data_IF_027294253247
#
_entry.id   IF_027294253247
#
_cell.length_a   1.000
_cell.length_b   1.000
_cell.length_c   1.000
_cell.angle_alpha   90.00
_cell.angle_beta   90.00
_cell.angle_gamma   90.00
#
_symmetry.space_group_name_H-M   'P 1'
#
loop_
_entity.id
_entity.type
_entity.pdbx_description
1 polymer ?
#
# COMPACT_ATOMS: atom_id res chain seq x y z
N UNK A 1 11.32 25.10 45.78
CA UNK A 1 11.46 23.44 45.56
C UNK A 1 10.16 22.47 45.24
N UNK A 2 10.43 22.80 43.59
CA UNK A 2 8.91 22.38 42.89
C UNK A 2 9.24 21.12 42.51
N UNK A 3 8.41 19.73 43.04
CA UNK A 3 8.50 18.74 42.75
C UNK A 3 8.26 18.35 41.36
N UNK A 4 9.12 17.71 40.56
CA UNK A 4 8.88 16.99 39.48
C UNK A 4 7.39 17.07 38.59
N UNK A 5 8.13 17.70 37.66
CA UNK A 5 7.06 17.54 36.32
C UNK A 5 7.36 16.49 36.01
N UNK A 6 6.12 15.60 35.66
CA UNK A 6 6.13 14.34 34.93
C UNK A 6 6.63 14.19 33.50
N UNK A 7 7.92 14.18 33.34
CA UNK A 7 8.35 13.64 32.58
C UNK A 7 8.19 12.33 31.68
N UNK A 8 6.85 12.18 31.61
CA UNK A 8 6.83 10.52 30.80
C UNK A 8 6.36 10.85 29.40
N UNK A 9 6.87 10.79 28.49
CA UNK A 9 6.83 10.66 26.97
C UNK A 9 6.68 11.65 26.18
N UNK A 10 7.74 11.77 25.94
CA UNK A 10 8.10 12.68 24.58
C UNK A 10 8.36 11.45 23.80
N UNK A 11 7.19 10.80 23.29
CA UNK A 11 7.24 10.27 21.79
C UNK A 11 7.71 11.08 20.59
N UNK A 12 9.07 10.94 20.81
CA UNK A 12 9.25 11.50 19.56
C UNK A 12 9.18 10.64 18.23
N UNK A 13 8.41 11.10 16.96
CA UNK A 13 8.18 10.65 16.01
C UNK A 13 9.19 9.31 15.62
N UNK A 14 8.72 8.01 15.81
CA UNK A 14 9.46 7.32 15.04
C UNK A 14 8.82 5.97 14.29
N UNK A 15 8.48 6.49 13.58
CA UNK A 15 7.65 5.96 11.80
C UNK A 15 7.13 5.25 11.82
N UNK A 16 6.02 5.57 11.78
CA UNK A 16 4.75 4.72 11.44
C UNK A 16 4.92 4.71 9.33
N UNK A 17 5.85 4.56 8.88
CA UNK A 17 5.37 3.84 7.41
C UNK A 17 4.46 2.54 7.34
N UNK A 18 4.42 2.48 6.04
CA UNK A 18 3.37 1.43 5.55
C UNK A 18 4.00 -0.29 6.07
N UNK A 19 5.04 0.04 5.70
CA UNK A 19 5.30 -1.81 6.48
C UNK A 19 5.20 -1.94 8.01
N UNK A 20 4.92 -0.62 8.91
CA UNK A 20 4.62 -0.69 10.43
C UNK A 20 3.45 -0.99 10.54
N UNK A 21 2.60 -0.57 9.48
CA UNK A 21 0.94 -0.41 9.72
C UNK A 21 1.00 -1.68 9.62
N UNK A 22 1.47 -2.03 8.17
CA UNK A 22 1.14 -3.62 7.92
C UNK A 22 1.47 -4.82 9.13
N UNK A 23 2.74 -4.42 9.14
CA UNK A 23 2.99 -5.52 10.76
C UNK A 23 2.04 -5.15 11.88
N UNK A 24 1.53 -4.03 11.67
CA UNK A 24 0.74 -4.09 13.19
C UNK A 24 -0.51 -4.30 12.83
N UNK A 25 -1.11 -4.74 11.60
CA UNK A 25 -2.45 -5.03 10.92
C UNK A 25 -2.16 -6.49 10.79
N UNK A 26 -1.32 -6.78 10.57
CA UNK A 26 -0.98 -8.08 11.00
C UNK A 26 -0.47 -9.21 12.45
N UNK A 27 -0.02 -8.07 13.02
CA UNK A 27 0.58 -9.13 14.33
C UNK A 27 -0.41 -8.75 15.27
N UNK A 28 -1.80 -7.80 14.86
CA UNK A 28 -2.80 -7.13 16.05
C UNK A 28 -3.90 -8.17 16.04
N UNK A 29 -4.01 -9.07 15.47
CA UNK A 29 -5.34 -10.04 15.56
C UNK A 29 -6.21 -9.51 14.82
N UNK A 30 -6.34 -9.31 13.10
CA UNK A 30 -7.05 -8.70 12.06
C UNK A 30 -7.07 -9.87 10.89
N UNK A 31 -6.30 -11.42 11.26
CA UNK A 31 -6.69 -12.67 9.90
C UNK A 31 -7.96 -12.91 9.34
N UNK A 32 -8.13 -11.33 9.05
CA UNK A 32 -9.77 -11.30 8.16
C UNK A 32 -9.20 -12.08 6.95
N UNK A 33 -10.48 -12.89 6.55
CA UNK A 33 -10.50 -13.99 5.12
C UNK A 33 -10.47 -12.88 3.52
N UNK A 34 -9.96 -11.61 3.89
CA UNK A 34 -9.42 -11.03 2.74
C UNK A 34 -8.21 -10.26 2.32
N UNK A 35 -7.43 -10.92 4.02
CA UNK A 35 -5.77 -10.09 3.77
C UNK A 35 -4.93 -11.48 2.78
N UNK A 36 -5.45 -12.52 2.66
CA UNK A 36 -4.89 -13.43 1.54
C UNK A 36 -5.06 -12.88 0.30
N UNK A 37 -6.08 -12.73 -0.08
CA UNK A 37 -6.76 -12.23 -1.30
C UNK A 37 -5.96 -10.89 -1.94
N UNK A 38 -6.02 -10.04 -0.69
CA UNK A 38 -5.37 -9.11 -1.84
C UNK A 38 -3.75 -8.50 -1.55
N UNK A 39 -2.81 -9.98 -0.56
CA UNK A 39 -1.48 -10.33 -0.65
C UNK A 39 -1.26 -11.11 -2.12
N UNK A 40 -2.10 -12.15 -2.23
CA UNK A 40 -2.48 -12.64 -3.49
C UNK A 40 -2.61 -11.88 -4.92
N UNK A 41 -3.57 -10.51 -5.18
CA UNK A 41 -3.66 -9.89 -6.02
C UNK A 41 -2.49 -8.68 -6.00
N UNK A 42 -1.81 -8.51 -5.13
CA UNK A 42 -0.24 -8.00 -5.13
C UNK A 42 0.74 -8.60 -5.66
N UNK A 43 0.76 -9.97 -5.35
CA UNK A 43 1.86 -10.55 -5.89
C UNK A 43 1.92 -10.69 -7.18
N UNK A 44 0.13 -10.82 -7.78
CA UNK A 44 -0.44 -11.26 -9.22
C UNK A 44 0.12 -9.93 -9.77
N UNK A 45 -0.23 -8.60 -9.27
CA UNK A 45 0.16 -7.30 -9.78
C UNK A 45 1.53 -6.78 -10.39
N UNK A 46 2.81 -7.15 -9.35
CA UNK A 46 4.36 -7.90 -9.23
C UNK A 46 5.00 -8.62 -10.29
N UNK A 47 3.80 -9.71 -10.81
CA UNK A 47 4.28 -10.65 -11.51
C UNK A 47 3.77 -10.20 -12.92
N UNK A 48 2.86 -9.52 -13.05
CA UNK A 48 2.71 -9.28 -14.27
C UNK A 48 2.65 -7.93 -15.14
N UNK A 49 3.22 -7.04 -13.79
CA UNK A 49 3.99 -5.83 -14.13
C UNK A 49 5.45 -5.82 -14.89
N UNK A 50 5.28 -5.63 -16.28
CA UNK A 50 6.77 -5.22 -16.90
C UNK A 50 7.56 -4.46 -15.80
N UNK A 51 8.98 -5.54 -15.50
CA UNK A 51 10.11 -5.21 -14.94
C UNK A 51 9.68 -5.41 -13.15
N UNK A 52 8.25 -5.79 -12.77
CA UNK A 52 7.97 -5.93 -11.34
C UNK A 52 7.80 -5.49 -10.63
N UNK A 53 8.27 -5.13 -9.56
CA UNK A 53 7.91 -3.87 -8.44
C UNK A 53 8.08 -2.47 -9.17
N UNK A 54 9.52 -2.34 -9.23
CA UNK A 54 10.12 -1.24 -10.38
C UNK A 54 8.87 -0.44 -11.48
N UNK A 55 8.93 -2.00 -11.97
CA UNK A 55 7.57 -1.30 -13.46
C UNK A 55 6.12 -0.46 -12.90
N UNK A 56 5.31 -1.32 -11.39
CA UNK A 56 4.39 -1.02 -10.75
C UNK A 56 4.50 0.41 -10.28
N UNK A 57 5.72 0.73 -10.04
CA UNK A 57 6.27 2.54 -9.07
C UNK A 57 6.35 3.17 -10.20
N UNK A 58 7.14 2.90 -11.43
CA UNK A 58 6.98 3.60 -12.69
C UNK A 58 5.39 3.90 -13.28
N UNK A 59 4.86 2.83 -13.66
CA UNK A 59 3.36 3.31 -13.77
C UNK A 59 2.97 4.27 -12.75
N UNK A 60 2.46 3.97 -11.61
CA UNK A 60 2.23 5.39 -10.41
C UNK A 60 2.66 6.31 -10.63
N UNK A 61 3.76 6.35 -10.54
CA UNK A 61 4.33 8.25 -10.76
C UNK A 61 4.37 8.55 -12.30
N UNK A 62 4.17 7.65 -13.34
CA UNK A 62 3.69 8.14 -14.62
C UNK A 62 1.94 8.54 -14.78
N UNK A 63 1.56 8.63 -13.61
CA UNK A 63 0.20 8.41 -13.65
C UNK A 63 0.01 10.20 -12.76
N UNK A 64 1.04 10.60 -12.26
CA UNK A 64 1.05 11.62 -11.44
C UNK A 64 0.83 11.15 -10.02
N UNK A 65 1.14 9.77 -9.60
CA UNK A 65 1.10 9.36 -8.00
C UNK A 65 2.70 9.25 -7.58
N UNK A 66 3.33 10.01 -8.06
CA UNK A 66 4.83 10.35 -7.74
C UNK A 66 5.10 10.91 -6.26
N UNK A 67 4.76 11.33 -5.57
CA UNK A 67 4.31 12.19 -4.56
C UNK A 67 3.82 10.88 -3.10
N UNK A 68 2.90 10.19 -3.66
CA UNK A 68 2.14 9.05 -3.00
C UNK A 68 3.24 7.95 -2.90
N UNK A 69 3.80 7.45 -4.19
CA UNK A 69 5.22 6.96 -4.00
C UNK A 69 6.21 7.01 -3.26
N UNK A 70 6.80 8.33 -3.67
CA UNK A 70 7.79 8.88 -2.77
C UNK A 70 7.79 8.94 -1.00
N UNK A 71 5.49 8.84 -0.86
CA UNK A 71 6.01 8.88 0.76
C UNK A 71 5.76 7.42 1.30
N UNK A 72 5.82 6.39 0.17
CA UNK A 72 5.83 5.03 1.03
C UNK A 72 7.49 4.31 0.83
N UNK A 73 8.12 5.05 -0.14
CA UNK A 73 9.81 4.66 -0.27
C UNK A 73 10.51 5.57 1.07
N UNK A 74 9.23 6.88 1.62
CA UNK A 74 10.42 7.37 2.90
C UNK A 74 9.74 7.02 3.94
N UNK A 75 10.14 7.27 5.12
CA UNK A 75 10.04 7.26 6.62
C UNK A 75 8.85 8.12 7.10
N UNK A 76 8.62 9.47 6.13
CA UNK A 76 7.29 10.10 6.80
C UNK A 76 5.83 9.64 6.10
N UNK A 77 5.18 10.17 6.88
CA UNK A 77 3.54 9.56 6.90
C UNK A 77 2.93 9.02 5.29
N UNK A 78 2.71 7.95 5.03
CA UNK A 78 2.30 7.57 4.05
C UNK A 78 1.02 8.49 3.56
N UNK A 79 1.28 8.90 2.11
CA UNK A 79 0.10 9.90 1.40
C UNK A 79 -0.71 8.54 1.50
N UNK A 80 -2.35 9.02 1.60
CA UNK A 80 -3.62 7.74 1.21
C UNK A 80 -3.99 8.07 -0.47
N UNK A 81 -4.12 6.78 -0.73
CA UNK A 81 -4.37 7.08 -1.97
C UNK A 81 -5.91 6.01 -2.41
N UNK A 82 -6.34 6.38 -3.37
CA UNK A 82 -7.88 5.84 -3.51
C UNK A 82 -8.10 4.99 -4.56
N UNK A 83 -8.73 3.47 -4.27
CA UNK A 83 -8.45 2.28 -5.17
C UNK A 83 -9.35 2.61 -6.63
N UNK A 84 -9.58 3.92 -7.28
CA UNK A 84 -10.47 4.46 -8.68
C UNK A 84 -8.64 5.22 -9.06
N UNK A 85 -7.81 5.91 -7.93
CA UNK A 85 -6.37 6.80 -8.61
C UNK A 85 -5.66 5.18 -8.90
N UNK A 86 -5.39 4.68 -7.79
CA UNK A 86 -4.70 2.92 -8.57
C UNK A 86 -4.89 2.10 -9.94
N UNK A 87 -6.53 2.04 -9.90
CA UNK A 87 -6.73 1.38 -11.38
C UNK A 87 -6.81 2.41 -12.44
N UNK A 88 -6.79 3.30 -12.28
CA UNK A 88 -6.32 4.38 -13.48
C UNK A 88 -5.18 4.41 -13.80
N UNK A 89 -3.94 4.53 -12.64
CA UNK A 89 -2.49 4.59 -12.94
C UNK A 89 -1.95 2.98 -13.92
N UNK A 90 -2.73 2.25 -12.94
CA UNK A 90 -2.44 0.57 -13.47
C UNK A 90 -2.71 -0.21 -14.71
N UNK A 91 -4.27 0.67 -15.65
CA UNK A 91 -4.87 0.72 -16.57
C UNK A 91 -5.24 -0.37 -16.83
N UNK A 92 -6.57 -0.62 -18.25
CA UNK A 92 -7.44 -1.37 -17.81
C UNK A 92 -6.60 -2.51 -18.62
N UNK A 93 -5.88 -2.74 -19.55
CA UNK A 93 -5.24 -3.93 -19.54
C UNK A 93 -4.83 -4.73 -18.27
N UNK A 94 -3.94 -4.24 -18.01
CA UNK A 94 -2.88 -4.99 -16.92
C UNK A 94 -4.55 -5.16 -15.27
N UNK A 95 -5.78 -5.00 -15.52
CA UNK A 95 -6.31 -5.04 -14.53
C UNK A 95 -7.36 -6.23 -15.28
N UNK A 96 -7.45 -6.14 -16.29
CA UNK A 96 -8.18 -7.40 -17.04
C UNK A 96 -7.53 -8.69 -17.40
N UNK A 97 -5.81 -8.50 -17.12
CA UNK A 97 -5.12 -9.55 -16.85
C UNK A 97 -5.04 -10.18 -15.65
N UNK A 98 -4.90 -9.50 -14.48
CA UNK A 98 -4.97 -9.66 -12.78
C UNK A 98 -6.32 -10.34 -12.64
N UNK A 99 -7.80 -9.90 -13.39
CA UNK A 99 -9.12 -10.27 -12.69
C UNK A 99 -9.08 -12.02 -13.83
N UNK A 100 -8.87 -11.87 -14.83
CA UNK A 100 -8.40 -13.12 -15.60
C UNK A 100 -7.71 -14.13 -14.73
N UNK A 101 -6.35 -13.73 -14.26
CA UNK A 101 -5.56 -15.12 -13.33
C UNK A 101 -6.10 -15.23 -11.99
N UNK A 102 -6.99 -14.40 -11.63
CA UNK A 102 -6.90 -14.32 -9.87
C UNK A 102 -9.12 -14.83 -10.28
N UNK A 103 -9.03 -15.20 -11.29
CA UNK A 103 -10.88 -15.65 -11.50
C UNK A 103 -12.22 -14.64 -11.03
N UNK A 104 -11.48 -13.58 -10.89
CA UNK A 104 -12.64 -12.27 -10.55
C UNK A 104 -12.73 -10.75 -11.25
N UNK A 105 -13.96 -10.46 -10.76
CA UNK A 105 -14.53 -9.11 -11.70
C UNK A 105 -13.16 -8.12 -12.02
N UNK A 106 -13.08 -7.37 -12.76
CA UNK A 106 -12.27 -6.16 -12.48
C UNK A 106 -13.20 -4.87 -11.65
N UNK A 107 -13.96 -4.95 -11.26
CA UNK A 107 -14.24 -4.12 -10.40
C UNK A 107 -13.99 -4.49 -8.95
N UNK A 108 -14.03 -5.96 -9.18
CA UNK A 108 -13.21 -7.05 -8.01
C UNK A 108 -11.36 -6.58 -7.34
N UNK A 109 -10.82 -6.09 -8.96
CA UNK A 109 -9.16 -5.72 -8.47
C UNK A 109 -9.30 -4.36 -8.42
N UNK A 110 -10.03 -3.34 -9.06
CA UNK A 110 -9.96 -1.80 -8.75
C UNK A 110 -10.88 -1.04 -7.73
N UNK A 111 -11.33 -2.41 -6.81
CA UNK A 111 -12.37 -1.78 -5.86
C UNK A 111 -11.90 -2.03 -4.60
#
# INVERSE_FOLDING_TARGET
MQALINQFGSTEDVTMGLLDQLAGQMLGGGANQGGDSLVQMVTALINNAEGGLPGVLAKLQDAGLGDQVASWLGSGSNAAVDAGQIGSAIGPDLLAQLAGQLGVSNDQVAG
#
